data_IF_544432318512
#
_entry.id   IF_544432318512
#
_cell.length_a   1.000
_cell.length_b   1.000
_cell.length_c   1.000
_cell.angle_alpha   90.00
_cell.angle_beta   90.00
_cell.angle_gamma   90.00
#
_symmetry.space_group_name_H-M   'P 1'
#
loop_
_entity.id
_entity.type
_entity.pdbx_description
1 polymer ?
#
# COMPACT_ATOMS: atom_id res chain seq x y z
N UNK A 1 -57.80 31.64 10.30
CA UNK A 1 -57.45 30.49 11.00
C UNK A 1 -57.29 29.31 10.27
N UNK A 2 -56.04 28.56 9.97
CA UNK A 2 -54.89 28.21 10.31
C UNK A 2 -53.90 27.77 9.42
N UNK A 3 -52.82 29.18 9.26
CA UNK A 3 -51.86 28.82 8.19
C UNK A 3 -51.18 27.39 8.91
N UNK A 4 -50.78 26.18 8.02
CA UNK A 4 -50.20 24.93 8.13
C UNK A 4 -48.86 24.85 7.47
N UNK A 5 -47.53 25.83 7.82
CA UNK A 5 -46.80 25.46 7.24
C UNK A 5 -45.98 24.18 7.12
N UNK A 6 -45.39 23.38 6.98
CA UNK A 6 -44.50 22.38 6.76
C UNK A 6 -43.61 22.81 6.63
N UNK A 7 -42.49 23.27 7.69
CA UNK A 7 -41.13 23.61 7.41
C UNK A 7 -40.21 21.66 7.64
N UNK A 8 -40.04 21.37 5.93
CA UNK A 8 -39.25 20.35 6.14
C UNK A 8 -37.44 20.66 6.26
N UNK A 9 -37.20 20.64 7.38
CA UNK A 9 -36.03 21.04 7.77
C UNK A 9 -34.73 19.65 7.21
N UNK A 10 -34.33 20.34 6.24
CA UNK A 10 -33.24 19.64 4.92
C UNK A 10 -32.13 19.27 5.99
N UNK A 11 -31.78 18.36 6.74
CA UNK A 11 -30.53 18.10 7.71
C UNK A 11 -29.49 17.93 6.55
N UNK A 12 -28.50 18.75 5.87
CA UNK A 12 -27.35 18.38 4.57
C UNK A 12 -26.39 17.75 6.18
N UNK A 13 -26.10 16.70 6.32
CA UNK A 13 -25.38 15.78 7.27
C UNK A 13 -23.79 16.06 5.90
N UNK A 14 -23.23 17.06 6.54
CA UNK A 14 -22.18 17.04 5.56
C UNK A 14 -20.91 15.77 5.95
N UNK A 15 -20.28 14.51 5.79
CA UNK A 15 -19.98 13.85 6.28
C UNK A 15 -18.42 14.28 5.48
N UNK A 16 -17.60 14.89 7.11
CA UNK A 16 -16.21 15.32 6.23
C UNK A 16 -15.70 13.75 6.81
N UNK A 17 -15.26 13.26 5.55
CA UNK A 17 -14.43 12.04 5.47
C UNK A 17 -12.98 12.82 6.17
N UNK A 18 -12.81 11.84 6.83
CA UNK A 18 -11.38 12.68 7.40
C UNK A 18 -10.30 12.12 6.13
N UNK A 19 -9.73 12.18 5.64
CA UNK A 19 -8.44 11.40 5.11
C UNK A 19 -7.67 10.81 6.17
N UNK A 20 -8.17 9.18 5.95
CA UNK A 20 -7.56 8.59 7.04
C UNK A 20 -6.53 7.55 6.56
N UNK A 21 -5.23 8.06 7.51
CA UNK A 21 -3.79 8.05 6.72
C UNK A 21 -3.56 6.40 6.10
N UNK A 22 -2.53 6.31 5.59
CA UNK A 22 -2.77 5.00 5.08
C UNK A 22 -1.60 3.87 6.15
N UNK A 23 -2.66 3.37 6.28
CA UNK A 23 -1.99 2.02 6.90
C UNK A 23 -1.09 1.08 6.39
N UNK A 24 0.58 1.85 6.63
CA UNK A 24 1.64 0.55 6.38
C UNK A 24 2.23 -0.76 7.15
N UNK A 25 1.98 -1.72 6.79
CA UNK A 25 2.21 -2.65 7.76
C UNK A 25 3.68 -3.26 7.10
N UNK A 26 4.63 -4.08 8.14
CA UNK A 26 5.69 -4.37 8.31
C UNK A 26 5.89 -5.73 8.63
N UNK A 27 4.64 -6.68 9.38
CA UNK A 27 4.25 -7.71 9.72
C UNK A 27 3.60 -8.41 8.44
N UNK A 28 4.44 -9.05 7.42
CA UNK A 28 3.94 -9.73 5.99
C UNK A 28 2.35 -10.89 6.47
N UNK A 29 2.65 -11.05 7.92
CA UNK A 29 1.75 -12.40 8.33
C UNK A 29 0.42 -11.85 8.61
N UNK A 30 0.17 -10.43 9.16
CA UNK A 30 -0.69 -9.55 9.82
C UNK A 30 -1.09 -9.25 8.33
N UNK A 31 0.08 -8.48 7.40
CA UNK A 31 -0.43 -7.82 5.97
C UNK A 31 -1.78 -9.02 5.22
N UNK A 32 -0.68 -10.44 4.77
CA UNK A 32 -1.52 -11.14 4.52
C UNK A 32 -3.23 -11.88 5.15
N UNK A 33 -3.45 -11.47 6.48
CA UNK A 33 -4.09 -12.07 6.56
C UNK A 33 -5.30 -10.81 6.67
N UNK A 34 -4.72 -9.64 6.53
CA UNK A 34 -5.54 -8.33 6.33
C UNK A 34 -6.04 -8.50 4.19
N UNK A 35 -5.22 -8.93 3.53
CA UNK A 35 -5.28 -8.94 2.94
C UNK A 35 -6.30 -9.91 2.13
N UNK A 36 -6.03 -11.59 2.55
CA UNK A 36 -7.02 -12.13 2.28
C UNK A 36 -8.85 -11.99 2.80
N UNK A 37 -8.73 -11.11 4.22
CA UNK A 37 -9.72 -10.53 4.59
C UNK A 37 -11.10 -9.97 3.71
N UNK A 38 -10.07 -8.79 3.88
CA UNK A 38 -10.66 -7.78 2.78
C UNK A 38 -10.62 -7.97 0.75
N UNK A 39 -10.27 -9.41 0.84
CA UNK A 39 -10.16 -9.83 -1.03
C UNK A 39 -9.35 -8.45 -1.83
N UNK A 40 -8.10 -7.87 -1.23
CA UNK A 40 -7.49 -6.88 -1.93
C UNK A 40 -6.05 -7.56 -1.76
N UNK A 41 -5.18 -7.62 -2.89
CA UNK A 41 -3.59 -7.90 -3.21
C UNK A 41 -2.75 -7.22 -2.03
N UNK A 42 -1.30 -7.38 -1.79
CA UNK A 42 -0.73 -6.66 -0.75
C UNK A 42 0.32 -5.99 -2.34
N UNK A 43 0.81 -4.71 -1.46
CA UNK A 43 1.62 -3.97 -2.62
C UNK A 43 2.57 -3.61 -2.00
N UNK A 44 4.00 -4.82 -1.85
CA UNK A 44 5.55 -4.70 -1.21
C UNK A 44 6.13 -3.60 -1.73
N UNK A 45 6.61 -2.93 -0.83
CA UNK A 45 7.68 -1.97 -0.94
C UNK A 45 8.62 -1.74 -0.59
N UNK A 46 9.52 -2.41 -1.37
CA UNK A 46 11.26 -3.20 -1.14
C UNK A 46 11.93 -1.44 -1.02
N UNK A 47 12.54 -0.83 0.24
CA UNK A 47 12.95 0.49 0.41
C UNK A 47 14.45 0.83 1.20
N UNK A 48 14.91 1.86 0.90
CA UNK A 48 16.09 2.06 2.14
C UNK A 48 15.67 3.64 2.31
N UNK A 49 14.87 3.36 3.65
CA UNK A 49 14.49 4.79 4.33
C UNK A 49 15.19 6.05 5.05
N UNK A 50 16.75 5.43 4.55
CA UNK A 50 17.63 6.46 5.30
C UNK A 50 18.42 6.86 3.81
N UNK A 51 18.23 6.06 3.33
CA UNK A 51 19.54 6.06 2.57
C UNK A 51 19.25 6.19 1.18
N UNK A 52 18.43 5.67 0.73
CA UNK A 52 17.41 5.75 -1.47
C UNK A 52 17.25 7.03 -1.27
N UNK A 53 17.95 7.81 -1.42
CA UNK A 53 16.87 9.42 -2.43
C UNK A 53 15.86 8.65 -3.43
N UNK A 54 15.83 7.70 -4.44
CA UNK A 54 14.77 7.38 -5.04
C UNK A 54 13.32 7.08 -3.76
N UNK A 55 13.70 6.39 -3.35
CA UNK A 55 12.84 5.56 -2.61
C UNK A 55 11.77 6.40 -1.35
N UNK A 56 12.92 7.96 -1.19
CA UNK A 56 11.97 8.91 -0.62
C UNK A 56 11.46 9.88 -1.36
N UNK A 57 11.79 9.76 -2.60
CA UNK A 57 11.37 10.74 -3.84
C UNK A 57 10.06 10.03 -4.14
N UNK A 58 9.89 8.53 -4.29
CA UNK A 58 8.86 8.06 -4.70
C UNK A 58 7.52 7.80 -3.59
N UNK A 59 8.17 8.01 -2.03
CA UNK A 59 6.95 7.98 -1.35
C UNK A 59 6.19 10.01 -1.31
N UNK A 60 7.24 10.88 -1.31
CA UNK A 60 6.68 12.30 -1.51
C UNK A 60 6.08 11.75 -2.38
N UNK A 61 6.34 12.00 -3.66
CA UNK A 61 5.97 12.21 -4.98
C UNK A 61 4.43 11.15 -5.29
N UNK A 62 4.44 10.40 -4.61
CA UNK A 62 2.94 9.34 -5.01
C UNK A 62 2.88 9.03 -3.87
N UNK A 63 3.34 8.19 -2.63
CA UNK A 63 2.57 7.51 -1.74
C UNK A 63 1.91 8.48 -0.88
N UNK A 64 2.50 10.10 -0.57
CA UNK A 64 1.71 11.06 0.48
C UNK A 64 1.14 11.54 -0.41
N UNK A 65 0.78 11.01 -1.32
CA UNK A 65 -0.52 12.29 -2.05
C UNK A 65 -1.67 11.79 -2.03
N UNK A 66 -2.74 12.96 -1.77
CA UNK A 66 -4.51 12.18 -1.64
C UNK A 66 -5.01 11.22 -2.64
N UNK A 67 -4.33 11.72 -4.02
CA UNK A 67 -4.74 10.57 -5.19
C UNK A 67 -4.37 8.97 -4.94
N UNK A 68 -2.75 8.99 -4.01
CA UNK A 68 -2.45 7.65 -4.03
C UNK A 68 -3.28 6.77 -2.51
N UNK A 69 -3.91 7.64 -1.29
CA UNK A 69 -3.78 7.43 -0.44
C UNK A 69 -5.50 6.70 -0.81
N UNK A 70 -6.36 7.44 -1.36
CA UNK A 70 -7.85 6.98 -2.71
C UNK A 70 -7.62 6.11 -2.97
N UNK A 71 -6.44 5.74 -3.58
CA UNK A 71 -6.13 4.48 -4.13
C UNK A 71 -6.01 3.31 -3.79
N UNK A 72 -4.93 3.64 -2.92
CA UNK A 72 -4.47 2.19 -2.00
C UNK A 72 -5.38 1.93 -1.17
N UNK A 73 -6.68 2.37 -0.54
CA UNK A 73 -7.33 2.30 0.10
C UNK A 73 -8.04 1.47 -0.27
N UNK A 74 -8.71 1.55 -1.66
CA UNK A 74 -9.39 1.08 -2.84
C UNK A 74 -8.69 -0.06 -2.72
N UNK A 75 -7.66 -0.32 -3.67
CA UNK A 75 -7.18 -1.25 -3.81
C UNK A 75 -6.10 -2.61 -3.59
N UNK A 76 -5.66 -1.87 -2.53
CA UNK A 76 -4.48 -3.13 -1.95
C UNK A 76 -3.69 -2.67 -0.95
N UNK A 77 -3.45 -3.60 0.33
CA UNK A 77 -2.69 -3.73 1.20
C UNK A 77 -1.44 -3.32 1.05
N UNK A 78 -1.14 -2.06 1.93
CA UNK A 78 0.37 -1.48 1.90
C UNK A 78 1.31 -2.01 2.95
N UNK A 79 2.50 -2.98 2.64
CA UNK A 79 3.15 -3.47 3.26
C UNK A 79 4.77 -2.73 2.86
N UNK A 80 5.31 -2.18 3.94
CA UNK A 80 7.03 -1.65 3.50
C UNK A 80 7.83 -2.93 4.33
N UNK A 81 9.07 -2.63 3.21
CA UNK A 81 10.10 -3.77 3.65
C UNK A 81 11.44 -3.43 3.59
N UNK A 82 11.59 -2.09 4.64
CA UNK A 82 12.51 -1.68 4.87
C UNK A 82 14.22 -2.13 5.16
N UNK A 83 14.92 -1.41 4.39
CA UNK A 83 16.35 -2.03 4.39
C UNK A 83 17.21 -0.91 5.09
N UNK A 84 17.06 -0.35 5.94
CA UNK A 84 18.08 0.84 6.71
C UNK A 84 19.37 0.81 7.20
N UNK A 85 20.40 1.24 6.99
CA UNK A 85 21.32 2.00 7.46
C UNK A 85 22.12 2.12 8.71
N UNK A 86 21.23 3.07 8.93
CA UNK A 86 21.24 3.83 10.53
C UNK A 86 20.16 3.21 11.30
N UNK A 87 19.01 2.88 10.97
CA UNK A 87 18.07 2.33 12.00
C UNK A 87 18.59 0.57 12.45
N UNK A 88 18.18 0.48 13.37
CA UNK A 88 18.22 -0.89 13.77
C UNK A 88 16.55 -1.52 13.67
N UNK A 89 16.02 -2.38 12.97
CA UNK A 89 15.13 -3.17 13.32
C UNK A 89 14.99 -4.57 13.76
N UNK A 90 13.71 -4.92 14.43
CA UNK A 90 14.12 -5.95 15.03
C UNK A 90 15.09 -7.76 14.08
N UNK A 91 15.39 -8.43 14.95
CA UNK A 91 15.87 -9.55 14.32
C UNK A 91 14.90 -10.21 13.06
N UNK A 92 13.40 -10.22 13.94
CA UNK A 92 12.44 -10.85 12.89
C UNK A 92 12.16 -10.21 11.92
N UNK A 93 11.98 -8.96 12.12
CA UNK A 93 11.92 -7.94 10.82
C UNK A 93 13.03 -8.45 9.69
N UNK A 94 14.15 -8.21 10.20
CA UNK A 94 15.47 -7.88 9.31
C UNK A 94 15.30 -9.43 8.55
N UNK A 95 15.03 -10.69 9.38
CA UNK A 95 14.97 -12.05 8.49
C UNK A 95 14.16 -11.90 7.57
N UNK A 96 12.83 -11.42 8.18
CA UNK A 96 11.64 -11.01 7.30
C UNK A 96 11.86 -10.60 5.73
N UNK A 97 12.21 -9.47 6.10
CA UNK A 97 12.56 -8.35 4.95
C UNK A 97 14.04 -9.13 3.85
N UNK A 98 14.68 -9.84 4.33
CA UNK A 98 15.91 -10.50 3.88
C UNK A 98 15.75 -11.69 2.56
N UNK A 99 14.49 -12.72 3.60
CA UNK A 99 13.74 -13.80 3.20
C UNK A 99 13.09 -13.49 1.90
N UNK A 100 12.10 -12.19 2.19
CA UNK A 100 11.45 -11.56 1.03
C UNK A 100 12.22 -11.41 -0.65
N UNK A 101 13.43 -10.80 0.13
CA UNK A 101 14.34 -9.91 -1.02
C UNK A 101 14.71 -10.94 -1.64
N UNK A 102 15.13 -11.71 -1.47
CA UNK A 102 15.74 -12.78 -1.59
C UNK A 102 14.75 -14.00 -2.79
N UNK A 103 13.39 -13.88 -1.97
CA UNK A 103 12.67 -14.73 -2.57
C UNK A 103 11.77 -13.82 -4.11
N UNK A 104 11.75 -12.67 -3.89
CA UNK A 104 11.71 -11.49 -4.96
C UNK A 104 12.88 -11.35 -5.99
N UNK A 105 13.99 -11.71 -5.75
CA UNK A 105 14.85 -11.30 -6.08
C UNK A 105 15.46 -9.88 -6.75
N UNK A 106 15.01 -9.44 -5.46
CA UNK A 106 15.18 -7.50 -5.46
C UNK A 106 16.63 -6.96 -5.78
N UNK A 107 17.12 -6.54 -6.45
CA UNK A 107 18.36 -5.85 -6.93
C UNK A 107 18.81 -4.84 -7.07
N UNK A 108 17.79 -4.01 -6.60
CA UNK A 108 17.61 -2.52 -6.40
C UNK A 108 16.21 -2.07 -5.16
N UNK A 109 16.56 -0.42 -5.40
CA UNK A 109 15.38 0.18 -4.29
C UNK A 109 15.43 1.86 -5.50
N UNK A 110 13.84 2.16 -5.24
CA UNK A 110 12.74 1.32 -5.05
C UNK A 110 12.65 0.31 -6.09
N UNK A 111 11.69 -1.24 -5.26
CA UNK A 111 11.07 -2.05 -5.94
C UNK A 111 9.51 -2.20 -5.07
N UNK A 112 8.83 -2.28 -6.47
CA UNK A 112 7.56 -2.16 -5.80
C UNK A 112 6.86 -2.98 -6.54
N UNK A 113 6.53 -4.57 -5.45
CA UNK A 113 5.87 -5.49 -6.46
C UNK A 113 4.19 -5.80 -6.12
N UNK A 114 3.09 -6.26 -6.63
CA UNK A 114 1.75 -6.44 -6.45
C UNK A 114 1.55 -8.36 -6.25
N UNK A 115 1.07 -8.63 -5.49
CA UNK A 115 0.69 -10.35 -4.65
C UNK A 115 -0.05 -10.43 -4.39
N UNK A 116 -0.42 -11.42 -4.21
CA UNK A 116 -2.06 -12.05 -4.03
C UNK A 116 -1.43 -13.33 -3.27
N UNK A 117 -1.39 -12.81 -1.88
CA UNK A 117 -1.33 -14.21 -0.44
C UNK A 117 -2.67 -15.12 -0.64
N UNK A 118 -1.68 -16.35 -0.84
CA UNK A 118 -2.55 -17.88 -0.89
C UNK A 118 -1.94 -18.39 0.09
N UNK A 119 -2.91 -19.63 0.69
CA UNK A 119 -2.42 -20.39 1.31
C UNK A 119 -2.59 -22.10 1.49
N UNK A 120 -1.78 -22.25 0.08
CA UNK A 120 -1.54 -23.67 0.48
C UNK A 120 -1.31 -24.48 1.48
N UNK A 121 -1.90 -25.27 2.17
CA UNK A 121 -1.41 -26.33 3.14
C UNK A 121 -1.04 -25.61 4.33
N UNK A 122 -2.10 -24.35 4.70
CA UNK A 122 -1.98 -23.27 5.90
C UNK A 122 -0.68 -22.78 5.76
N UNK A 123 0.41 -22.46 4.76
CA UNK A 123 1.50 -21.58 4.91
C UNK A 123 1.50 -20.58 3.80
N UNK A 124 1.66 -19.34 4.18
CA UNK A 124 1.54 -18.54 2.97
C UNK A 124 2.47 -18.64 1.91
N UNK A 125 1.58 -18.36 0.58
CA UNK A 125 2.79 -18.31 0.01
C UNK A 125 2.15 -16.97 -0.96
N UNK A 126 2.89 -16.65 -2.50
CA UNK A 126 2.73 -15.59 -3.05
C UNK A 126 2.77 -15.80 -4.19
N UNK A 127 1.54 -15.65 -5.47
CA UNK A 127 1.32 -15.15 -6.36
C UNK A 127 1.99 -13.94 -6.83
N UNK A 128 2.61 -13.84 -7.98
CA UNK A 128 3.41 -12.56 -8.46
C UNK A 128 2.44 -12.11 -9.37
N UNK A 129 2.09 -10.77 -9.09
CA UNK A 129 0.90 -9.98 -10.56
C UNK A 129 2.07 -9.24 -11.05
N UNK A 130 2.53 -8.77 -10.36
CA UNK A 130 3.87 -7.83 -11.24
C UNK A 130 4.72 -6.44 -10.59
N UNK A 131 5.76 -6.18 -10.71
CA UNK A 131 6.54 -5.40 -10.57
C UNK A 131 6.58 -3.77 -11.15
N UNK A 132 7.11 -2.68 -10.88
CA UNK A 132 7.08 -1.57 -10.93
C UNK A 132 8.26 -0.80 -9.76
N UNK A 133 8.84 -0.08 -9.89
CA UNK A 133 9.87 0.81 -9.24
C UNK A 133 9.16 2.35 -9.04
N UNK A 134 10.32 3.16 -9.25
CA UNK A 134 9.65 4.84 -9.49
C UNK A 134 9.63 5.12 -10.79
N UNK A 135 8.21 5.43 -11.01
CA UNK A 135 7.41 6.49 -12.29
C UNK A 135 7.23 7.67 -12.19
N UNK A 136 8.08 8.33 -13.40
CA UNK A 136 8.02 9.75 -13.74
C UNK A 136 6.58 10.28 -14.08
N UNK A 137 5.89 11.32 -13.50
CA UNK A 137 4.75 11.74 -13.84
C UNK A 137 4.28 11.94 -12.72
N UNK A 138 4.18 11.66 -10.94
CA UNK A 138 3.82 12.25 -10.47
C UNK A 138 2.55 11.17 -10.01
N UNK A 139 1.36 10.59 -8.97
CA UNK A 139 0.63 9.66 -8.44
C UNK A 139 -0.10 9.27 -9.52
N UNK A 140 -0.52 10.16 -10.91
CA UNK A 140 -1.28 9.72 -11.99
C UNK A 140 -0.74 8.52 -12.55
N UNK A 141 0.24 8.60 -12.96
CA UNK A 141 1.30 7.90 -13.90
C UNK A 141 1.41 6.52 -13.19
N UNK A 142 2.10 6.80 -12.35
CA UNK A 142 2.33 5.55 -11.25
C UNK A 142 1.21 4.63 -10.63
N UNK A 143 0.23 5.07 -10.49
CA UNK A 143 -1.49 4.45 -9.96
C UNK A 143 -1.47 3.65 -11.54
N UNK A 144 -1.58 4.62 -12.64
CA UNK A 144 -1.90 3.83 -13.79
C UNK A 144 -0.82 2.34 -14.43
N UNK A 145 0.33 3.12 -13.93
CA UNK A 145 1.28 1.64 -14.12
C UNK A 145 0.51 0.45 -13.09
N UNK A 146 0.45 0.57 -11.93
CA UNK A 146 -0.30 -0.27 -10.77
C UNK A 146 -1.29 -0.64 -11.32
N UNK A 147 -2.36 0.12 -11.81
CA UNK A 147 -3.47 -0.75 -12.19
C UNK A 147 -3.45 -1.55 -13.41
N UNK A 148 -2.48 -1.38 -14.23
CA UNK A 148 -1.79 -2.24 -16.01
C UNK A 148 -1.61 -3.71 -14.80
N UNK A 149 -0.32 -3.97 -13.74
CA UNK A 149 -0.46 -5.28 -13.61
C UNK A 149 -1.48 -5.59 -12.60
N UNK A 150 -2.42 -4.99 -11.84
CA UNK A 150 -3.45 -5.59 -11.20
C UNK A 150 -4.98 -6.29 -11.79
N UNK A 151 -4.22 -6.00 -13.51
CA UNK A 151 -5.67 -6.12 -14.22
C UNK A 151 -5.34 -7.27 -15.27
N UNK A 152 -3.66 -7.89 -14.81
CA UNK A 152 -3.23 -9.23 -15.42
C UNK A 152 -3.62 -10.41 -15.34
#
# INVERSE_FOLDING_TARGET
>A
MKKMAILAMLVLFTVTAKAQDLKWYTDVKEASEVSMKSKKPLMFFFTGSDWCGWCMRLQKEVFQTADFTKWANDNVVLVELDFPKRKQLSADLTKQNNELAQMFAIRGYPTVWMVTPTKPNDQISFERLGSTGYVAGGPKAWIQEANNILKK
#
